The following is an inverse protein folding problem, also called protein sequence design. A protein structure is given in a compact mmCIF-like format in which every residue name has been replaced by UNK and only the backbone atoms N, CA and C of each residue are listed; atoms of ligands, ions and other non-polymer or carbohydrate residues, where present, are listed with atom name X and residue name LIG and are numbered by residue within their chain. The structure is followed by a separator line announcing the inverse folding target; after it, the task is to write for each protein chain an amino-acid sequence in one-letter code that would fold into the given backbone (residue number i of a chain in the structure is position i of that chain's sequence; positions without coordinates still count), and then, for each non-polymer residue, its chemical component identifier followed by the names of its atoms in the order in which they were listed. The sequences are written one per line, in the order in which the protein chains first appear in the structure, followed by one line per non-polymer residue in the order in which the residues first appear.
data_IF_734000826297
#
_entry.id   IF_734000826297
#
_cell.length_a   1.000
_cell.length_b   1.000
_cell.length_c   1.000
_cell.angle_alpha   90.00
_cell.angle_beta   90.00
_cell.angle_gamma   90.00
#
_symmetry.space_group_name_H-M   'P 1'
#
loop_
_entity.id
_entity.type
_entity.pdbx_description
1 polymer ?
#
# COMPACT_ATOMS: atom_id res chain seq x y z
N UNK A 1 -35.08 -33.12 5.00
CA UNK A 1 -35.10 -31.40 4.50
C UNK A 1 -34.72 -30.65 5.61
N UNK A 2 -33.71 -29.47 4.78
CA UNK A 2 -33.69 -28.47 5.98
C UNK A 2 -32.22 -28.25 6.51
N UNK A 3 -31.51 -27.94 5.27
CA UNK A 3 -30.05 -26.94 5.02
C UNK A 3 -30.09 -25.96 6.46
N UNK A 4 -28.97 -26.02 6.80
CA UNK A 4 -28.87 -24.53 7.66
C UNK A 4 -27.92 -23.49 6.39
N UNK A 5 -28.60 -21.98 6.47
CA UNK A 5 -28.44 -21.09 5.54
C UNK A 5 -26.82 -20.64 6.20
N UNK A 6 -26.12 -20.37 5.28
CA UNK A 6 -25.16 -19.41 4.45
C UNK A 6 -24.27 -18.37 5.03
N UNK A 7 -23.21 -18.67 5.05
CA UNK A 7 -22.62 -16.52 4.55
C UNK A 7 -21.90 -16.46 6.08
N UNK A 8 -20.45 -16.93 5.93
CA UNK A 8 -18.79 -16.44 6.17
C UNK A 8 -18.70 -14.91 5.17
N UNK A 9 -19.71 -13.92 6.11
CA UNK A 9 -18.92 -12.76 5.46
C UNK A 9 -17.62 -11.92 5.65
N UNK A 10 -17.44 -11.51 4.15
CA UNK A 10 -16.28 -11.14 3.62
C UNK A 10 -15.42 -9.98 4.65
N UNK A 11 -14.61 -10.07 5.28
CA UNK A 11 -13.97 -9.35 5.66
C UNK A 11 -13.25 -8.64 4.28
N UNK A 12 -14.07 -7.62 3.66
CA UNK A 12 -13.35 -6.55 2.75
C UNK A 12 -12.71 -5.68 4.06
N UNK A 13 -11.50 -5.86 3.82
CA UNK A 13 -10.52 -4.54 4.62
C UNK A 13 -10.63 -3.88 4.09
N UNK A 14 -11.41 -2.71 4.13
CA UNK A 14 -11.88 -1.50 3.93
C UNK A 14 -10.93 -0.50 4.13
N UNK A 15 -9.74 -0.79 3.60
CA UNK A 15 -8.95 0.66 3.96
C UNK A 15 -9.69 2.10 2.89
N UNK A 16 -11.22 2.30 3.47
CA UNK A 16 -10.93 3.50 3.86
C UNK A 16 -10.62 4.74 4.59
N UNK A 17 -8.99 4.53 3.46
CA UNK A 17 -7.77 5.60 3.96
C UNK A 17 -8.86 7.16 3.91
N UNK A 18 -9.16 8.06 5.37
CA UNK A 18 -9.97 9.02 4.96
C UNK A 18 -8.52 9.73 4.41
N UNK A 19 -9.10 10.33 3.36
CA UNK A 19 -8.57 11.09 2.57
C UNK A 19 -8.48 12.51 3.30
N UNK A 20 -6.79 12.65 4.13
CA UNK A 20 -7.11 14.22 4.54
C UNK A 20 -7.04 15.00 3.84
N UNK A 21 -7.63 16.10 3.31
CA UNK A 21 -7.45 17.00 1.77
C UNK A 21 -6.48 17.70 1.88
N UNK A 22 -5.37 17.80 2.57
CA UNK A 22 -4.00 18.30 2.98
C UNK A 22 -3.11 17.63 2.74
N UNK A 23 -3.38 16.23 2.32
CA UNK A 23 -2.00 15.05 1.87
C UNK A 23 -1.67 15.40 0.33
N UNK A 24 -1.02 16.03 -0.01
CA UNK A 24 -0.80 16.59 -1.26
C UNK A 24 0.14 15.35 -2.49
N UNK A 25 -0.03 14.20 -1.85
CA UNK A 25 0.14 12.85 -2.29
C UNK A 25 -1.21 12.04 -2.77
N UNK A 26 -2.41 12.67 -2.10
CA UNK A 26 -3.34 11.56 -2.40
C UNK A 26 -3.80 10.57 -3.72
N UNK A 27 -3.18 11.64 -4.62
CA UNK A 27 -3.32 10.89 -5.85
C UNK A 27 -2.14 9.42 -5.78
N UNK A 28 -2.11 7.91 -5.39
CA UNK A 28 -1.34 7.18 -6.45
C UNK A 28 -1.83 7.06 -7.62
N UNK A 29 -0.89 6.74 -8.11
CA UNK A 29 -0.82 5.83 -9.66
C UNK A 29 -0.46 4.95 -10.18
N UNK A 30 0.18 4.14 -8.73
CA UNK A 30 0.72 3.06 -8.84
C UNK A 30 1.58 2.19 -8.14
N UNK A 31 1.12 0.63 -7.12
CA UNK A 31 1.59 0.34 -6.58
C UNK A 31 2.52 -0.52 -6.73
N UNK A 32 3.27 -1.06 -6.41
CA UNK A 32 3.97 -2.45 -6.58
C UNK A 32 5.61 -3.16 -6.10
N UNK A 33 5.71 -4.02 -5.98
CA UNK A 33 6.66 -4.73 -5.30
C UNK A 33 7.91 -5.45 -6.08
N UNK A 34 8.80 -5.24 -5.49
CA UNK A 34 10.28 -5.90 -5.92
C UNK A 34 11.18 -6.28 -5.14
N UNK A 35 11.95 -7.28 -5.66
CA UNK A 35 12.82 -7.84 -4.73
C UNK A 35 14.15 -7.51 -3.96
N UNK A 36 14.41 -7.41 -2.84
CA UNK A 36 15.45 -6.81 -1.74
C UNK A 36 16.60 -6.91 -2.07
N UNK A 37 17.55 -6.04 -2.63
CA UNK A 37 18.56 -6.06 -3.15
C UNK A 37 19.70 -6.71 -2.54
N UNK A 38 19.30 -6.55 -1.21
CA UNK A 38 20.34 -7.31 0.06
C UNK A 38 20.87 -8.73 -0.69
N UNK A 39 22.25 -9.24 -0.27
CA UNK A 39 22.49 -10.89 -0.67
C UNK A 39 21.98 -11.61 0.06
N UNK A 40 21.49 -11.38 1.24
CA UNK A 40 20.93 -11.87 2.61
C UNK A 40 19.34 -11.76 2.44
N UNK A 41 19.05 -10.63 2.13
CA UNK A 41 17.87 -10.09 1.94
C UNK A 41 16.82 -11.22 1.57
N UNK A 42 15.61 -11.46 2.47
CA UNK A 42 14.67 -12.15 1.70
C UNK A 42 13.68 -11.17 1.35
N UNK A 43 12.80 -11.21 0.40
CA UNK A 43 11.29 -10.66 0.56
C UNK A 43 11.63 -9.67 -0.69
N UNK A 44 10.33 -8.93 -0.77
CA UNK A 44 10.15 -8.20 -1.30
C UNK A 44 9.93 -6.66 -0.58
N UNK A 45 10.58 -5.17 -1.30
CA UNK A 45 10.12 -4.28 -1.04
C UNK A 45 8.99 -3.29 -2.14
N UNK A 46 8.00 -2.79 -1.14
CA UNK A 46 6.55 -2.19 -1.49
C UNK A 46 6.46 -0.76 -1.89
N UNK A 47 6.54 -0.64 -3.00
CA UNK A 47 6.58 0.75 -3.54
C UNK A 47 5.20 1.25 -3.73
N UNK A 48 5.21 2.66 -3.80
CA UNK A 48 4.12 3.48 -4.66
C UNK A 48 4.81 4.55 -5.16
N UNK A 49 4.04 4.76 -6.40
CA UNK A 49 4.06 5.93 -7.23
C UNK A 49 2.89 6.93 -7.00
N UNK A 50 3.21 8.23 -6.95
CA UNK A 50 1.90 9.47 -6.68
C UNK A 50 2.45 10.51 -7.51
N UNK A 51 1.46 10.92 -8.10
CA UNK A 51 1.63 12.38 -8.35
C UNK A 51 1.02 13.41 -7.71
N UNK A 52 1.78 14.67 -7.50
CA UNK A 52 1.72 15.51 -6.17
C UNK A 52 1.09 16.63 -6.82
N UNK A 53 -0.35 17.14 -6.06
CA UNK A 53 -0.98 17.40 -6.64
C UNK A 53 -1.02 19.36 -7.09
N UNK A 54 -0.13 20.06 -6.76
CA UNK A 54 0.44 21.42 -6.95
C UNK A 54 1.52 21.49 -8.25
N UNK A 55 2.38 20.63 -8.14
CA UNK A 55 3.60 20.41 -9.50
C UNK A 55 2.99 19.51 -10.59
N UNK A 56 2.38 19.09 -10.19
CA UNK A 56 2.01 17.73 -11.46
C UNK A 56 3.02 16.46 -11.56
N UNK A 57 4.06 16.83 -10.84
CA UNK A 57 5.10 15.77 -10.93
C UNK A 57 5.10 14.52 -9.85
N UNK A 58 5.93 13.44 -10.67
CA UNK A 58 5.74 11.74 -9.96
C UNK A 58 6.74 11.70 -9.39
N UNK A 59 6.42 11.23 -8.19
CA UNK A 59 7.03 10.96 -6.49
C UNK A 59 7.40 9.21 -6.61
N UNK A 60 8.19 9.30 -5.98
CA UNK A 60 8.44 7.31 -5.80
C UNK A 60 8.24 7.40 -3.97
N UNK A 61 7.70 6.62 -3.00
CA UNK A 61 8.29 6.28 -1.86
C UNK A 61 8.04 4.67 -1.62
N UNK A 62 9.05 4.25 -0.79
CA UNK A 62 9.27 2.84 0.03
C UNK A 62 7.87 2.90 1.10
N UNK A 63 6.66 2.41 0.61
CA UNK A 63 5.60 2.29 1.41
C UNK A 63 5.61 0.87 2.38
N UNK A 64 6.91 0.02 2.11
CA UNK A 64 6.71 -0.88 2.67
C UNK A 64 7.59 -2.27 2.42
N UNK A 65 7.82 -3.50 2.98
CA UNK A 65 8.26 -4.59 2.69
C UNK A 65 7.72 -5.72 3.34
N UNK A 66 7.90 -6.78 2.79
CA UNK A 66 7.24 -8.15 3.26
C UNK A 66 8.51 -9.24 4.02
N UNK A 67 8.25 -9.96 5.18
CA UNK A 67 9.23 -10.91 5.91
C UNK A 67 9.88 -10.19 6.80
N UNK A 68 9.39 -9.01 7.27
CA UNK A 68 9.89 -8.46 8.30
C UNK A 68 9.34 -7.16 8.76
N UNK A 69 10.17 -6.15 10.19
CA UNK A 69 10.21 -5.35 10.48
C UNK A 69 11.16 -4.24 9.62
N UNK A 70 10.81 -3.02 9.85
CA UNK A 70 12.29 -2.09 8.84
C UNK A 70 11.29 -0.43 7.85
N UNK A 71 12.74 -0.21 7.16
CA UNK A 71 12.61 0.81 6.71
C UNK A 71 10.99 1.21 5.27
N UNK A 72 9.80 1.79 5.85
CA UNK A 72 8.95 2.38 5.49
C UNK A 72 9.01 3.62 5.76
N UNK A 73 8.21 4.59 4.47
CA UNK A 73 7.65 5.84 4.75
C UNK A 73 6.12 6.17 5.84
N UNK A 74 6.15 6.51 7.27
CA UNK A 74 5.19 6.59 7.59
C UNK A 74 4.16 7.70 6.99
N UNK A 75 4.37 8.72 6.14
CA UNK A 75 3.72 9.84 5.58
C UNK A 75 4.47 9.77 4.08
N UNK A 76 3.75 10.28 3.18
CA UNK A 76 4.03 10.76 1.86
C UNK A 76 5.19 11.98 2.58
#
# INVERSE_FOLDING_TARGET
MNQAKNSRKNAGVDTSKTTSVDNPFSTILKTGEASKLGAKAQGKVLYEIAQHNEDEQLYFRIAGQSGGAGLHSKHW
#
